data_IF_072264763797
#
_entry.id   IF_072264763797
#
_cell.length_a   1.000
_cell.length_b   1.000
_cell.length_c   1.000
_cell.angle_alpha   90.00
_cell.angle_beta   90.00
_cell.angle_gamma   90.00
#
_symmetry.space_group_name_H-M   'P 1'
#
loop_
_entity.id
_entity.type
_entity.pdbx_description
1 polymer ?
#
# COMPACT_ATOMS: atom_id res chain seq x y z
N UNK A 1 -21.04 -17.76 4.97
CA UNK A 1 -20.98 -16.60 3.59
C UNK A 1 -22.52 -16.49 3.63
N UNK A 2 -22.70 -15.25 4.54
CA UNK A 2 -24.25 -14.78 4.65
C UNK A 2 -24.24 -13.54 3.96
N UNK A 3 -23.35 -12.82 3.29
CA UNK A 3 -23.27 -11.72 2.97
C UNK A 3 -23.72 -11.44 1.30
N UNK A 4 -24.04 -11.85 0.73
CA UNK A 4 -24.83 -11.67 -0.35
C UNK A 4 -26.49 -12.56 -0.14
N UNK A 5 -26.72 -13.29 0.88
CA UNK A 5 -27.91 -13.86 1.52
C UNK A 5 -28.69 -12.37 2.26
N UNK A 6 -28.12 -12.10 2.93
CA UNK A 6 -28.50 -10.36 3.55
C UNK A 6 -28.87 -9.68 3.01
N UNK A 7 -28.09 -9.60 1.34
CA UNK A 7 -28.71 -8.18 0.42
C UNK A 7 -29.94 -8.30 0.08
N UNK A 8 -30.36 -9.85 -0.40
CA UNK A 8 -31.60 -10.20 -0.86
C UNK A 8 -32.35 -9.92 0.29
N UNK A 9 -32.34 -10.05 0.91
CA UNK A 9 -33.95 -9.87 2.16
C UNK A 9 -35.13 -9.04 2.16
N UNK A 10 -35.95 -8.71 2.67
CA UNK A 10 -37.01 -8.08 1.69
C UNK A 10 -36.82 -6.54 2.39
N UNK A 11 -36.16 -6.49 4.16
CA UNK A 11 -36.16 -5.23 4.59
C UNK A 11 -34.64 -4.51 4.30
N UNK A 12 -33.85 -5.48 3.26
CA UNK A 12 -32.90 -4.72 2.38
C UNK A 12 -32.68 -4.06 1.58
N UNK A 13 -32.29 -2.66 1.54
CA UNK A 13 -32.53 -2.07 -0.09
C UNK A 13 -30.43 -1.71 -0.21
N UNK A 14 -29.86 -2.12 -1.07
CA UNK A 14 -29.16 -1.55 -1.82
C UNK A 14 -29.15 -0.72 -2.53
N UNK A 15 -28.48 0.71 -2.03
CA UNK A 15 -29.04 1.80 -2.72
C UNK A 15 -27.28 1.98 -3.76
N UNK A 16 -26.89 2.05 -4.88
CA UNK A 16 -25.83 2.61 -5.12
C UNK A 16 -25.25 3.85 -5.57
N UNK A 17 -26.41 4.31 -5.34
CA UNK A 17 -26.26 6.24 -5.68
C UNK A 17 -25.56 6.95 -4.38
N UNK A 18 -24.91 7.94 -4.74
CA UNK A 18 -24.03 8.76 -3.88
C UNK A 18 -24.42 9.42 -3.00
N UNK A 19 -23.90 9.47 -1.86
CA UNK A 19 -25.03 9.84 -0.63
C UNK A 19 -24.25 12.18 -1.29
N UNK A 20 -25.56 12.49 -1.13
CA UNK A 20 -25.36 14.05 -1.30
C UNK A 20 -25.71 14.77 0.04
N UNK A 21 -26.23 14.82 1.05
CA UNK A 21 -26.41 15.40 1.98
C UNK A 21 -27.27 14.50 3.57
N UNK A 22 -26.74 14.56 4.42
CA UNK A 22 -27.01 14.24 5.45
C UNK A 22 -28.06 14.91 6.50
N UNK A 23 -29.52 14.48 6.35
CA UNK A 23 -30.82 15.72 7.23
C UNK A 23 -30.39 14.97 8.60
N UNK A 24 -31.51 15.78 9.09
CA UNK A 24 -32.04 15.65 10.81
C UNK A 24 -32.68 14.02 10.88
N UNK A 25 -33.32 13.64 9.55
CA UNK A 25 -34.21 12.81 9.77
C UNK A 25 -33.58 11.33 8.95
N UNK A 26 -32.05 12.14 7.91
CA UNK A 26 -31.54 10.50 7.46
C UNK A 26 -30.49 10.95 6.07
N UNK A 27 -30.47 10.41 5.19
CA UNK A 27 -29.85 10.68 3.57
C UNK A 27 -30.32 11.18 2.99
N UNK A 28 -29.76 12.10 1.70
CA UNK A 28 -30.65 12.29 0.35
C UNK A 28 -29.86 12.16 -0.29
N UNK A 29 -29.75 10.97 -1.35
CA UNK A 29 -29.07 10.91 -2.42
C UNK A 29 -28.98 11.63 -3.49
N UNK A 30 -27.73 11.24 -4.93
CA UNK A 30 -27.80 11.78 -5.65
C UNK A 30 -29.11 12.14 -6.71
N UNK A 31 -30.00 11.01 -6.47
CA UNK A 31 -30.86 10.97 -7.39
C UNK A 31 -32.24 12.20 -7.10
N UNK A 32 -31.84 12.51 -5.82
CA UNK A 32 -32.99 13.37 -5.06
C UNK A 32 -34.11 12.88 -3.60
N UNK A 33 -33.98 10.98 -3.56
CA UNK A 33 -34.20 10.54 -2.92
C UNK A 33 -33.70 10.78 -1.39
N UNK A 34 -35.22 10.99 -0.41
CA UNK A 34 -34.40 10.81 0.91
C UNK A 34 -34.95 9.38 1.60
N UNK A 35 -34.03 9.02 2.06
CA UNK A 35 -34.36 7.50 3.29
C UNK A 35 -34.08 8.20 4.35
N UNK A 36 -35.17 7.75 5.24
CA UNK A 36 -35.51 8.24 6.76
C UNK A 36 -34.81 6.95 7.45
N UNK A 37 -33.99 7.16 7.82
CA UNK A 37 -33.15 6.33 9.18
C UNK A 37 -32.71 6.54 10.37
N UNK A 38 -33.15 5.88 11.39
CA UNK A 38 -32.74 6.12 12.76
C UNK A 38 -31.28 6.07 13.24
N UNK A 39 -30.24 5.02 12.59
CA UNK A 39 -28.75 5.05 12.85
C UNK A 39 -28.22 5.05 11.76
N UNK A 40 -26.99 6.04 11.26
CA UNK A 40 -26.14 5.87 10.31
C UNK A 40 -24.73 5.36 10.70
N UNK A 41 -24.45 4.36 10.21
CA UNK A 41 -23.35 3.27 10.44
C UNK A 41 -21.96 3.73 9.59
N UNK A 42 -21.44 4.48 9.81
CA UNK A 42 -20.03 4.95 9.18
C UNK A 42 -18.87 4.06 8.30
N UNK A 43 -18.83 3.18 7.37
CA UNK A 43 -18.15 2.55 6.91
C UNK A 43 -17.50 3.21 5.93
N UNK A 44 -16.60 4.10 5.92
CA UNK A 44 -16.22 4.98 4.94
C UNK A 44 -14.26 4.27 5.17
N UNK A 45 -14.28 3.59 5.79
CA UNK A 45 -12.40 2.87 5.47
C UNK A 45 -11.52 3.76 6.26
N UNK A 46 -10.57 3.39 5.88
CA UNK A 46 -9.28 4.13 6.01
C UNK A 46 -8.56 4.84 5.39
N UNK A 47 -7.54 5.85 5.69
CA UNK A 47 -6.48 6.66 4.26
C UNK A 47 -4.97 5.45 3.72
N UNK A 48 -5.96 4.68 3.56
CA UNK A 48 -4.70 3.37 3.74
C UNK A 48 -3.75 3.73 2.54
N UNK A 49 -3.38 4.43 1.69
CA UNK A 49 -2.35 5.18 0.63
C UNK A 49 -0.97 6.19 1.24
N UNK A 50 -2.12 6.54 2.43
CA UNK A 50 -1.23 7.32 3.42
C UNK A 50 0.04 6.78 4.13
N UNK A 51 1.05 5.95 3.76
CA UNK A 51 2.32 5.40 4.29
C UNK A 51 2.75 5.73 5.32
N UNK A 52 3.05 5.25 6.41
CA UNK A 52 3.86 6.40 7.90
C UNK A 52 3.59 7.27 7.81
N UNK A 53 1.94 8.33 7.31
CA UNK A 53 1.41 9.49 7.92
C UNK A 53 0.73 9.22 9.76
N UNK A 54 1.45 9.67 10.57
CA UNK A 54 1.68 11.63 10.50
C UNK A 54 3.22 11.62 10.74
N UNK A 55 4.10 10.45 10.65
CA UNK A 55 5.29 10.64 10.73
C UNK A 55 6.28 11.46 9.38
N UNK A 56 7.16 12.43 10.58
CA UNK A 56 8.28 12.66 9.34
C UNK A 56 9.53 12.11 9.46
N UNK A 57 10.15 11.81 7.97
CA UNK A 57 11.28 10.93 7.93
C UNK A 57 12.24 11.99 7.05
N UNK A 58 12.99 12.22 7.44
CA UNK A 58 14.31 12.87 6.24
C UNK A 58 15.71 11.85 6.17
N UNK A 59 15.36 11.99 4.77
CA UNK A 59 16.80 10.92 4.35
C UNK A 59 18.37 12.12 3.99
N UNK A 60 18.46 11.80 3.36
CA UNK A 60 19.30 12.24 2.67
C UNK A 60 19.57 13.78 2.24
N UNK A 61 20.14 14.91 2.53
CA UNK A 61 20.51 16.24 2.33
C UNK A 61 19.12 16.74 2.71
N UNK A 62 17.97 15.91 3.84
CA UNK A 62 17.37 16.86 4.23
C UNK A 62 15.69 16.56 3.39
N UNK A 63 16.03 15.44 2.12
CA UNK A 63 14.53 14.64 1.78
C UNK A 63 14.02 14.40 2.83
N UNK A 64 12.17 15.24 2.79
CA UNK A 64 11.36 14.73 3.37
C UNK A 64 10.44 13.54 2.65
N UNK A 65 10.27 12.44 3.54
CA UNK A 65 9.76 11.44 2.66
C UNK A 65 8.26 11.08 2.25
N UNK A 66 7.21 12.60 2.99
CA UNK A 66 6.27 12.73 2.23
C UNK A 66 6.24 13.04 1.28
N UNK A 67 7.56 14.47 0.97
CA UNK A 67 7.58 14.82 -0.22
C UNK A 67 8.01 13.49 -1.41
N UNK A 68 9.33 13.61 -1.19
CA UNK A 68 9.28 12.03 -2.06
C UNK A 68 8.24 10.98 -2.80
N UNK A 69 7.19 11.16 -1.65
CA UNK A 69 6.53 10.48 -1.74
C UNK A 69 4.45 10.95 -2.37
N UNK A 70 5.06 12.04 -2.56
CA UNK A 70 3.72 12.87 -2.88
C UNK A 70 2.93 12.75 -4.27
N UNK A 71 3.73 11.66 -5.31
CA UNK A 71 3.01 11.34 -6.59
C UNK A 71 2.43 9.90 -5.77
N UNK A 72 2.29 9.09 -4.49
CA UNK A 72 2.29 8.05 -4.54
C UNK A 72 3.22 7.13 -3.86
N UNK A 73 3.46 6.51 -2.59
CA UNK A 73 4.89 5.79 -2.03
C UNK A 73 5.27 4.71 -2.60
N UNK A 74 6.33 4.56 -2.70
CA UNK A 74 7.29 3.65 -3.66
C UNK A 74 8.55 3.41 -2.57
N UNK A 75 8.57 1.91 -2.73
CA UNK A 75 10.00 1.51 -2.12
C UNK A 75 10.28 -0.11 -2.94
N UNK A 76 11.34 -0.21 -3.07
CA UNK A 76 11.76 -1.55 -3.21
C UNK A 76 12.01 -2.61 -2.47
N UNK A 77 11.05 -3.28 -3.18
CA UNK A 77 10.51 -4.47 -2.71
C UNK A 77 9.70 -4.43 -1.73
N UNK A 78 8.89 -3.13 -1.55
CA UNK A 78 8.52 -2.39 0.05
C UNK A 78 9.13 -2.46 1.27
N UNK A 79 10.50 -2.75 0.92
CA UNK A 79 11.19 -2.50 2.15
C UNK A 79 12.17 -1.48 2.42
N UNK A 80 13.09 -0.79 1.47
CA UNK A 80 13.76 0.05 0.93
C UNK A 80 13.59 0.91 0.45
N UNK A 81 14.10 2.42 0.67
CA UNK A 81 13.76 3.66 0.10
C UNK A 81 14.65 4.50 -0.48
N UNK A 82 14.86 4.99 -1.53
CA UNK A 82 16.52 5.59 -2.25
C UNK A 82 16.14 6.85 -1.68
N UNK A 83 17.67 7.47 -1.16
CA UNK A 83 18.08 8.56 -0.50
C UNK A 83 17.54 8.16 1.01
N UNK A 84 16.50 7.37 1.40
CA UNK A 84 16.65 7.32 3.01
C UNK A 84 17.75 6.10 3.32
N UNK A 85 18.62 5.91 3.69
CA UNK A 85 19.54 4.65 4.01
C UNK A 85 19.38 4.60 5.64
N UNK A 86 19.92 3.42 5.25
CA UNK A 86 18.96 2.41 6.56
C UNK A 86 17.80 2.66 6.89
N UNK A 87 16.78 2.75 6.18
CA UNK A 87 15.15 3.14 6.36
C UNK A 87 14.71 1.57 5.95
N UNK A 88 14.32 0.71 6.96
CA UNK A 88 13.64 -0.47 6.55
C UNK A 88 12.26 -0.33 6.48
N UNK A 89 10.83 -0.73 5.67
CA UNK A 89 9.97 -0.72 6.47
C UNK A 89 9.32 -2.01 5.88
N UNK A 90 8.57 -2.59 7.00
CA UNK A 90 7.89 -3.70 6.98
C UNK A 90 6.61 -3.51 6.89
N UNK A 91 5.89 -4.33 5.75
CA UNK A 91 4.54 -4.00 5.15
C UNK A 91 4.54 -2.83 4.68
N UNK A 92 5.71 -2.39 3.66
CA UNK A 92 5.58 -0.70 2.85
C UNK A 92 4.70 -1.21 1.44
N UNK A 93 5.01 -0.55 1.24
CA UNK A 93 4.37 -0.15 -0.68
C UNK A 93 4.17 -1.29 -1.18
N UNK A 94 2.46 -1.84 -1.51
CA UNK A 94 2.97 -2.81 -3.05
C UNK A 94 3.45 -4.38 -1.99
N UNK A 95 3.22 -4.69 -1.05
CA UNK A 95 3.04 -5.83 -0.37
C UNK A 95 2.18 -6.50 0.52
N UNK A 96 0.58 -5.39 0.28
CA UNK A 96 -0.33 -5.96 0.91
C UNK A 96 -0.94 -7.16 0.15
N UNK A 97 -1.83 -7.86 0.65
CA UNK A 97 -3.00 -8.52 0.17
C UNK A 97 -4.29 -9.39 0.14
N UNK A 98 -4.52 -9.23 -1.21
CA UNK A 98 -6.30 -9.87 -0.68
C UNK A 98 -6.36 -10.81 -0.93
N UNK A 99 -5.90 -11.71 -1.13
CA UNK A 99 -5.61 -12.97 -1.58
C UNK A 99 -4.93 -14.15 -0.71
N UNK A 100 -4.25 -13.88 0.27
CA UNK A 100 -3.30 -14.43 1.22
C UNK A 100 -2.99 -13.70 2.74
N UNK A 101 -2.25 -14.64 3.42
CA UNK A 101 -1.35 -13.62 4.94
C UNK A 101 -0.14 -12.51 4.78
N UNK A 102 -0.69 -11.71 5.54
CA UNK A 102 0.31 -10.67 5.50
C UNK A 102 1.25 -11.00 6.05
N UNK A 103 0.95 -12.02 7.32
CA UNK A 103 2.70 -12.63 8.02
C UNK A 103 3.59 -13.56 7.23
N UNK A 104 2.67 -14.23 6.40
CA UNK A 104 3.88 -14.81 5.31
C UNK A 104 4.83 -13.80 4.62
N UNK A 105 4.34 -12.72 4.28
CA UNK A 105 4.47 -11.40 3.72
C UNK A 105 5.72 -10.71 4.55
N UNK A 106 5.73 -10.76 5.94
CA UNK A 106 6.30 -10.23 6.92
C UNK A 106 7.28 -11.02 7.44
N UNK A 107 7.29 -12.77 7.35
CA UNK A 107 8.00 -13.82 7.46
C UNK A 107 9.47 -13.61 6.16
N UNK A 108 8.89 -13.08 5.12
CA UNK A 108 9.63 -13.12 4.13
C UNK A 108 10.97 -12.11 3.93
N UNK A 109 10.18 -10.81 4.39
CA UNK A 109 11.31 -9.41 4.85
C UNK A 109 12.33 -9.98 5.55
N UNK A 110 11.66 -10.12 7.07
CA UNK A 110 12.48 -10.83 8.23
C UNK A 110 14.04 -10.93 7.92
N UNK A 111 14.01 -12.32 6.90
CA UNK A 111 15.88 -12.58 6.67
C UNK A 111 16.46 -11.30 5.84
N UNK A 112 15.62 -10.67 4.74
CA UNK A 112 16.40 -9.40 3.86
C UNK A 112 16.69 -8.75 4.94
N UNK A 113 15.92 -7.92 5.83
CA UNK A 113 16.02 -6.95 6.44
C UNK A 113 17.25 -7.56 7.78
N UNK A 114 17.52 -8.87 8.07
CA UNK A 114 18.44 -9.11 9.68
C UNK A 114 19.32 -9.46 8.75
N UNK A 115 20.00 -9.60 7.37
CA UNK A 115 20.96 -9.85 6.41
C UNK A 115 21.32 -8.25 6.19
N UNK A 116 20.61 -7.25 6.25
CA UNK A 116 21.01 -5.60 5.78
C UNK A 116 21.36 -5.54 7.07
N UNK A 117 20.61 -5.69 8.39
CA UNK A 117 21.83 -5.68 9.63
C UNK A 117 23.26 -5.83 10.03
N UNK A 118 23.19 -7.40 9.39
CA UNK A 118 24.14 -8.12 9.31
C UNK A 118 25.14 -7.47 8.96
N UNK A 119 25.05 -6.26 7.29
CA UNK A 119 25.93 -5.77 6.71
C UNK A 119 26.38 -4.32 7.16
N UNK A 120 25.69 -3.82 7.83
CA UNK A 120 25.76 -2.61 8.61
C UNK A 120 27.36 -3.13 9.87
N UNK A 121 26.58 -4.01 10.58
CA UNK A 121 27.74 -4.65 11.61
C UNK A 121 29.02 -5.78 11.04
N UNK A 122 29.01 -5.62 9.74
CA UNK A 122 30.73 -5.64 8.92
C UNK A 122 31.07 -4.34 8.85
N UNK A 123 30.99 -2.97 9.23
CA UNK A 123 31.75 -2.20 9.29
C UNK A 123 31.05 -1.21 7.81
N UNK A 124 29.64 -1.63 7.38
CA UNK A 124 29.36 -0.63 6.56
C UNK A 124 28.22 0.43 7.39
N UNK A 125 28.53 1.17 6.90
CA UNK A 125 28.13 3.02 7.89
C UNK A 125 26.66 2.90 7.57
N UNK A 126 26.29 3.31 6.55
CA UNK A 126 24.80 3.22 5.73
C UNK A 126 24.84 1.87 4.23
N UNK A 127 23.92 1.70 3.84
CA UNK A 127 23.28 0.89 2.76
C UNK A 127 21.93 1.82 1.96
N UNK A 128 21.95 2.24 1.06
CA UNK A 128 21.13 3.26 0.31
C UNK A 128 20.81 2.52 -0.77
N UNK A 129 19.52 2.18 -1.52
CA UNK A 129 19.22 1.56 -2.51
C UNK A 129 19.54 2.51 -3.94
N UNK A 130 20.25 2.45 -4.69
CA UNK A 130 20.12 2.87 -5.97
C UNK A 130 18.73 3.26 -6.82
N UNK A 131 18.42 4.73 -6.57
CA UNK A 131 17.56 5.05 -7.26
C UNK A 131 17.03 4.32 -8.61
N UNK A 132 17.71 4.19 -9.68
CA UNK A 132 17.42 3.15 -10.70
C UNK A 132 16.82 1.40 -10.65
N UNK A 133 17.20 1.07 -9.54
CA UNK A 133 17.08 0.27 -9.68
C UNK A 133 15.21 0.07 -8.52
N UNK A 134 15.10 1.00 -7.67
CA UNK A 134 14.01 1.20 -7.22
C UNK A 134 12.84 1.73 -8.12
N UNK A 135 13.05 2.59 -8.96
CA UNK A 135 12.32 3.18 -10.32
C UNK A 135 11.81 1.43 -11.01
N UNK A 136 13.04 0.90 -11.22
CA UNK A 136 12.78 -0.36 -12.28
C UNK A 136 11.96 -1.28 -11.44
N UNK A 137 12.14 -1.22 -10.33
CA UNK A 137 11.18 -2.38 -9.20
C UNK A 137 9.44 -1.55 -9.47
N UNK A 138 9.54 -0.57 -8.99
CA UNK A 138 8.27 -0.20 -9.35
C UNK A 138 7.47 -0.42 -10.45
N UNK A 139 8.37 0.69 -11.55
CA UNK A 139 7.77 0.46 -12.85
C UNK A 139 7.51 -1.31 -13.08
N UNK A 140 7.46 -2.49 -12.70
CA UNK A 140 7.51 -3.50 -13.27
C UNK A 140 6.27 -3.92 -12.13
N UNK A 141 6.54 -4.06 -11.25
CA UNK A 141 4.99 -3.75 -10.11
C UNK A 141 4.01 -3.01 -10.66
N UNK A 142 3.86 -1.85 -11.08
CA UNK A 142 3.08 -0.79 -11.69
C UNK A 142 2.55 -1.99 -13.13
N UNK A 143 3.13 -2.28 -13.81
CA UNK A 143 3.08 -3.07 -14.96
C UNK A 143 2.14 -4.47 -14.40
N UNK A 144 2.61 -4.87 -13.84
CA UNK A 144 2.25 -6.33 -13.56
C UNK A 144 0.61 -6.21 -12.99
N UNK A 145 0.16 -4.88 -12.00
CA UNK A 145 -1.00 -4.24 -11.54
C UNK A 145 -1.88 -4.04 -12.99
N UNK A 146 -1.71 -3.67 -14.21
CA UNK A 146 -2.34 -2.94 -15.04
C UNK A 146 -3.25 -4.20 -16.04
N UNK A 147 -2.95 -5.55 -15.52
CA UNK A 147 -3.57 -6.85 -16.09
C UNK A 147 -4.02 -7.45 -14.79
N UNK A 148 -4.38 -6.98 -13.88
CA UNK A 148 -5.28 -7.80 -12.68
C UNK A 148 -6.37 -6.83 -12.68
N UNK A 149 -7.09 -7.82 -11.81
CA UNK A 149 -8.73 -7.11 -11.39
C UNK A 149 -8.85 -6.25 -10.69
N UNK A 150 -7.56 -5.39 -9.71
CA UNK A 150 -7.52 -4.47 -9.30
C UNK A 150 -7.62 -2.87 -10.36
N UNK A 151 -7.27 -3.13 -11.32
CA UNK A 151 -7.56 -2.43 -12.47
C UNK A 151 -8.87 -2.27 -12.93
N UNK A 152 -9.74 -3.32 -12.79
CA UNK A 152 -10.84 -3.09 -13.59
C UNK A 152 -11.91 -2.59 -12.62
N UNK A 153 -12.81 -1.77 -13.04
CA UNK A 153 -14.41 -1.75 -12.44
C UNK A 153 -14.49 -0.21 -11.88
N UNK A 154 -14.66 -0.02 -10.37
CA UNK A 154 -14.96 1.05 -9.24
C UNK A 154 -13.15 1.69 -8.68
N UNK A 155 -13.88 3.19 -8.25
CA UNK A 155 -12.89 3.31 -7.60
C UNK A 155 -12.16 2.78 -6.33
N UNK A 156 -10.70 2.22 -6.26
CA UNK A 156 -10.35 1.64 -5.22
C UNK A 156 -9.90 2.41 -4.14
N UNK A 157 -10.02 2.40 -2.72
CA UNK A 157 -8.83 2.67 -1.90
C UNK A 157 -7.72 1.90 -1.79
N UNK A 158 -7.30 1.32 -3.04
CA UNK A 158 -5.92 0.53 -3.51
C UNK A 158 -4.97 1.18 -4.48
N UNK A 159 -5.86 2.54 -4.91
CA UNK A 159 -5.24 3.87 -5.65
C UNK A 159 -5.09 4.59 -5.25
N UNK A 160 -4.12 5.78 -4.78
CA UNK A 160 -3.90 6.89 -4.40
C UNK A 160 -5.06 7.77 -5.56
N UNK A 161 -4.85 9.55 -4.78
CA UNK A 161 -5.53 10.45 -6.04
C UNK A 161 -4.96 10.32 -7.34
N UNK A 162 -4.07 9.95 -7.63
CA UNK A 162 -3.30 9.84 -8.95
C UNK A 162 -3.59 8.74 -9.68
N UNK A 163 -4.54 7.70 -9.01
CA UNK A 163 -4.75 6.23 -9.93
C UNK A 163 -3.29 5.54 -10.02
N UNK A 164 -2.26 5.71 -8.71
CA UNK A 164 -1.11 4.90 -8.68
C UNK A 164 -1.63 3.57 -7.83
N UNK A 165 -1.09 2.29 -7.81
CA UNK A 165 -1.47 1.11 -7.32
C UNK A 165 0.03 1.36 -5.71
N UNK A 166 -0.58 1.59 -4.69
CA UNK A 166 0.62 1.86 -3.68
C UNK A 166 0.59 0.97 -2.84
N UNK A 167 -0.31 -0.03 -2.50
CA UNK A 167 -0.94 -0.88 -1.54
C UNK A 167 -0.91 -2.62 -1.79
N UNK A 168 -0.94 -2.88 -2.85
CA UNK A 168 -0.63 -4.63 -3.35
C UNK A 168 -0.03 -4.73 -3.53
N UNK A 169 0.56 -6.11 -3.81
CA UNK A 169 1.27 -6.69 -4.47
C UNK A 169 0.53 -7.73 -5.27
N UNK A 170 1.28 -7.52 -6.67
CA UNK A 170 0.19 -8.35 -8.03
C UNK A 170 0.61 -9.69 -8.18
N UNK A 171 1.62 -10.39 -7.68
CA UNK A 171 1.93 -11.66 -7.51
C UNK A 171 1.68 -12.72 -6.54
N UNK A 172 1.92 -13.59 -6.78
CA UNK A 172 2.04 -14.93 -5.75
C UNK A 172 3.20 -14.43 -4.55
N UNK A 173 2.43 -15.06 -3.35
CA UNK A 173 3.59 -14.69 -2.25
C UNK A 173 4.68 -15.36 -1.91
N UNK A 174 4.55 -16.64 -2.57
CA UNK A 174 5.91 -17.63 -2.67
C UNK A 174 7.11 -16.40 -3.69
N UNK A 175 6.40 -15.99 -4.75
CA UNK A 175 7.43 -14.78 -5.56
C UNK A 175 7.80 -13.80 -4.91
N UNK A 176 7.33 -13.34 -4.21
CA UNK A 176 7.63 -12.31 -3.55
C UNK A 176 8.90 -12.53 -2.17
N UNK A 177 8.36 -13.66 -1.74
CA UNK A 177 9.61 -14.49 -0.79
C UNK A 177 11.00 -14.98 -1.30
N UNK A 178 10.94 -15.21 -2.91
CA UNK A 178 11.78 -15.70 -4.00
C UNK A 178 12.29 -14.20 -4.07
N UNK A 179 11.44 -12.95 -4.48
CA UNK A 179 12.68 -11.52 -4.57
C UNK A 179 13.31 -11.08 -3.35
N UNK A 180 12.47 -11.31 -2.04
CA UNK A 180 12.89 -10.56 -0.66
C UNK A 180 14.25 -12.07 -0.55
N UNK A 181 14.35 -13.43 -0.71
CA UNK A 181 15.05 -14.23 0.25
C UNK A 181 16.85 -14.00 0.52
N UNK A 182 16.99 -12.70 -0.03
CA UNK A 182 18.30 -11.77 0.41
C UNK A 182 18.66 -10.63 -0.73
N UNK A 183 19.56 -10.02 0.23
CA UNK A 183 19.83 -8.98 -0.73
C UNK A 183 20.82 -8.93 -1.83
N UNK A 184 20.34 -7.88 -3.12
CA UNK A 184 21.36 -7.89 -3.63
C UNK A 184 22.19 -6.99 -3.96
N UNK A 185 23.96 -7.24 -3.22
CA UNK A 185 24.46 -5.77 -2.62
C UNK A 185 24.69 -4.91 -3.56
N UNK A 186 24.80 -5.51 -5.17
CA UNK A 186 24.63 -4.73 -6.04
C UNK A 186 24.03 -3.34 -6.40
N UNK A 187 22.41 -3.95 -5.82
CA UNK A 187 21.24 -2.89 -5.91
C UNK A 187 21.39 -1.59 -4.70
N UNK A 188 22.45 -1.53 -3.77
CA UNK A 188 22.44 -0.65 -2.83
C UNK A 188 24.03 0.10 -2.94
N UNK A 189 24.13 1.06 -2.62
CA UNK A 189 25.22 2.33 -2.53
C UNK A 189 25.78 1.69 -0.68
N UNK A 190 26.84 1.19 -0.27
CA UNK A 190 27.14 0.60 0.58
C UNK A 190 28.49 1.94 0.94
N UNK A 191 28.07 2.71 1.49
CA UNK A 191 29.40 3.48 2.59
C UNK A 191 30.14 3.03 3.68
N UNK A 192 31.58 2.94 3.73
CA UNK A 192 32.13 2.59 4.99
C UNK A 192 32.61 3.56 5.81
#
# INVERSE_FOLDING_TARGET
NDYYPALVQPQVEVVGEAIREVTERGIVTADGVEREVDVLIHGTGFAASDFLAPMRIHGRGGLDLNQAWRDGAEAYKGISVSGFPNLFILYGPNTNLGHNSIIYMLESQFPYVLDCLAKLNEGVRYLDVHRHVQDAWNRQVQHDIEHSVWEQGCTSWYKNAAGKHTNNWSGFTFSYRNHTRRPQWSDYELVR
#
